data_IF_620654660576
#
_entry.id   IF_620654660576
#
_cell.length_a   1.000
_cell.length_b   1.000
_cell.length_c   1.000
_cell.angle_alpha   90.00
_cell.angle_beta   90.00
_cell.angle_gamma   90.00
#
_symmetry.space_group_name_H-M   'P 1'
#
loop_
_entity.id
_entity.type
_entity.pdbx_description
1 polymer ?
#
# COMPACT_ATOMS: atom_id res chain seq x y z
N UNK A 1 6.47 -22.84 2.51
CA UNK A 1 5.62 -21.86 2.82
C UNK A 1 5.26 -21.03 1.85
N UNK A 2 4.21 -19.96 2.33
CA UNK A 2 3.58 -19.22 1.17
C UNK A 2 3.61 -17.51 1.86
N UNK A 3 3.82 -16.68 0.77
CA UNK A 3 3.59 -15.00 1.47
C UNK A 3 1.93 -14.76 0.85
N UNK A 4 1.19 -14.43 1.60
CA UNK A 4 0.09 -13.82 0.91
C UNK A 4 -0.19 -12.85 1.85
N UNK A 5 -1.45 -11.93 1.15
CA UNK A 5 -1.68 -11.06 1.57
C UNK A 5 -2.87 -9.72 1.15
N UNK A 6 -3.14 -8.80 1.42
CA UNK A 6 -4.36 -8.47 0.86
C UNK A 6 -5.26 -7.29 1.85
N UNK A 7 -6.34 -6.98 1.18
CA UNK A 7 -7.02 -5.87 2.11
C UNK A 7 -7.60 -6.69 3.71
N UNK A 8 -6.85 -6.05 4.68
CA UNK A 8 -7.61 -6.31 6.13
C UNK A 8 -9.51 -6.42 6.26
N UNK A 9 -9.99 -7.69 6.15
CA UNK A 9 -11.35 -7.35 6.78
C UNK A 9 -11.67 -7.10 8.42
N UNK A 10 -11.50 -7.76 8.92
CA UNK A 10 -11.45 -8.09 10.07
C UNK A 10 -10.29 -8.93 10.98
N UNK A 11 -10.25 -8.91 12.55
CA UNK A 11 -9.14 -8.87 12.99
C UNK A 11 -9.95 -9.55 14.76
N UNK A 12 -10.00 -10.97 14.53
CA UNK A 12 -10.60 -11.61 15.80
C UNK A 12 -9.47 -12.07 16.70
N UNK A 13 -9.00 -11.47 18.11
CA UNK A 13 -8.50 -12.42 19.03
C UNK A 13 -9.35 -13.19 19.35
N UNK A 14 -8.49 -14.54 19.75
CA UNK A 14 -9.05 -15.48 20.46
C UNK A 14 -8.18 -15.82 21.28
N UNK A 15 -8.58 -16.87 22.54
CA UNK A 15 -8.06 -17.23 24.18
C UNK A 15 -6.24 -17.05 23.49
N UNK A 16 -5.66 -17.94 22.32
CA UNK A 16 -4.10 -18.12 22.83
C UNK A 16 -3.65 -17.43 21.04
N UNK A 17 -4.75 -16.92 20.36
CA UNK A 17 -4.12 -16.78 18.61
C UNK A 17 -4.87 -15.57 18.15
N UNK A 18 -4.87 -14.80 17.46
CA UNK A 18 -5.88 -13.56 16.45
C UNK A 18 -5.46 -14.34 15.26
N UNK A 19 -6.50 -14.19 14.91
CA UNK A 19 -6.62 -14.41 13.44
C UNK A 19 -7.69 -13.14 12.79
N UNK A 20 -7.39 -13.03 11.27
CA UNK A 20 -7.36 -12.17 10.68
C UNK A 20 -7.92 -12.71 9.26
N UNK A 21 -8.91 -12.02 9.04
CA UNK A 21 -9.82 -12.25 7.67
C UNK A 21 -9.75 -11.37 6.37
N UNK A 22 -9.01 -11.82 5.65
CA UNK A 22 -8.33 -11.21 4.90
C UNK A 22 -8.78 -10.90 3.06
N UNK A 23 -8.76 -10.08 2.18
CA UNK A 23 -9.23 -10.47 0.92
C UNK A 23 -8.34 -10.29 0.13
N UNK A 24 -7.66 -11.09 -0.80
CA UNK A 24 -6.66 -11.86 -1.31
C UNK A 24 -6.54 -10.61 -2.40
N UNK A 25 -5.17 -10.20 -2.52
CA UNK A 25 -4.70 -9.14 -3.53
C UNK A 25 -3.59 -10.22 -3.98
N UNK A 26 -3.10 -9.68 -5.31
CA UNK A 26 -1.67 -9.66 -6.07
C UNK A 26 -0.47 -9.11 -4.95
N UNK A 27 0.46 -9.39 -5.09
CA UNK A 27 1.69 -9.01 -4.04
C UNK A 27 2.36 -8.18 -5.03
N UNK A 28 2.63 -7.16 -5.08
CA UNK A 28 4.09 -6.57 -5.50
C UNK A 28 5.73 -7.12 -5.05
N UNK A 29 6.68 -7.29 -5.42
CA UNK A 29 8.06 -7.93 -5.05
C UNK A 29 8.15 -7.51 -3.87
N UNK A 30 8.34 -6.29 -3.12
CA UNK A 30 8.48 -6.06 -1.63
C UNK A 30 7.18 -6.57 -0.64
N UNK A 31 6.14 -7.25 -1.02
CA UNK A 31 5.26 -8.23 -0.84
C UNK A 31 4.22 -7.06 -0.53
N UNK A 32 3.94 -5.92 -0.91
CA UNK A 32 2.74 -4.95 -0.78
C UNK A 32 1.56 -5.33 -1.23
N UNK A 33 0.62 -5.20 -1.15
CA UNK A 33 -0.62 -5.61 -1.61
C UNK A 33 -1.11 -4.63 -3.17
N UNK A 34 -1.16 -5.49 -3.90
CA UNK A 34 -1.37 -4.37 -5.10
C UNK A 34 -3.19 -4.31 -4.93
N UNK A 35 -3.91 -2.56 -4.20
CA UNK A 35 -5.18 -2.24 -3.81
C UNK A 35 -5.85 -1.12 -5.10
N UNK A 36 -4.72 -2.25 -6.31
CA UNK A 36 -5.11 -0.68 -7.57
C UNK A 36 -6.64 -1.40 -8.32
N UNK A 37 -7.46 -0.58 -8.60
CA UNK A 37 -8.98 -1.03 -9.53
C UNK A 37 -8.84 -1.62 -10.44
N UNK A 38 -9.61 -2.62 -10.22
CA UNK A 38 -9.51 -3.52 -11.42
C UNK A 38 -8.86 -5.00 -11.51
N UNK A 39 -8.04 -5.03 -10.45
CA UNK A 39 -7.13 -6.58 -10.39
C UNK A 39 -8.14 -7.31 -9.59
N UNK A 40 -8.35 -8.69 -9.95
CA UNK A 40 -8.79 -9.66 -9.65
C UNK A 40 -8.47 -10.07 -8.46
N UNK A 41 -9.64 -9.97 -7.17
CA UNK A 41 -9.22 -10.35 -5.69
C UNK A 41 -9.10 -11.98 -5.89
N UNK A 42 -8.57 -12.78 -4.87
CA UNK A 42 -7.74 -14.26 -5.32
C UNK A 42 -8.90 -15.01 -3.91
N UNK A 43 -9.97 -14.36 -4.23
CA UNK A 43 -11.10 -15.07 -2.49
C UNK A 43 -10.33 -14.17 -1.28
N UNK A 44 -11.30 -14.93 -0.36
CA UNK A 44 -10.90 -14.82 1.04
C UNK A 44 -9.92 -15.97 1.52
N UNK A 45 -8.81 -15.38 2.62
CA UNK A 45 -8.37 -16.54 3.37
C UNK A 45 -8.08 -15.80 4.63
N UNK A 46 -8.30 -17.13 5.73
CA UNK A 46 -7.84 -17.10 6.76
C UNK A 46 -6.56 -17.09 7.60
N UNK A 47 -5.83 -15.70 8.19
CA UNK A 47 -4.37 -16.13 8.58
C UNK A 47 -4.67 -16.12 10.21
N UNK A 48 -4.19 -16.99 11.02
CA UNK A 48 -4.14 -16.90 12.33
C UNK A 48 -2.50 -16.79 12.98
N UNK A 49 -2.20 -16.04 14.04
CA UNK A 49 -0.73 -16.36 14.49
C UNK A 49 -1.02 -16.67 15.87
N UNK A 50 -0.13 -16.87 16.89
CA UNK A 50 0.05 -16.89 18.23
C UNK A 50 -0.33 -15.53 18.81
N UNK A 51 -0.57 -15.67 19.91
CA UNK A 51 -1.10 -14.15 20.53
C UNK A 51 -1.66 -13.23 20.17
N UNK A 52 -1.78 -12.19 21.21
CA UNK A 52 -2.73 -11.09 20.96
C UNK A 52 -2.58 -9.77 19.59
N UNK A 53 -3.74 -9.78 19.52
CA UNK A 53 -2.88 -8.57 18.26
C UNK A 53 -4.43 -7.29 18.22
N UNK A 54 -3.54 -5.87 19.20
CA UNK A 54 -5.13 -5.18 18.65
C UNK A 54 -6.16 -4.94 17.84
N UNK A 55 -7.10 -5.23 17.30
CA UNK A 55 -8.32 -4.78 16.09
C UNK A 55 -8.13 -2.87 15.96
N UNK A 56 -7.68 -2.51 17.33
CA UNK A 56 -7.65 -0.89 16.93
C UNK A 56 -6.12 -0.59 15.53
N UNK A 57 -5.55 -0.98 15.91
CA UNK A 57 -4.45 -1.16 15.22
C UNK A 57 -4.13 -1.68 14.19
N UNK A 58 -5.16 -3.44 14.14
CA UNK A 58 -4.80 -4.32 12.99
C UNK A 58 -6.54 -3.84 12.32
N UNK A 59 -6.72 -2.36 12.09
CA UNK A 59 -8.43 -2.10 12.10
C UNK A 59 -8.51 -2.62 10.38
N UNK A 60 -9.47 -2.59 10.36
CA UNK A 60 -10.67 -3.33 8.69
C UNK A 60 -9.98 -2.02 7.51
N UNK A 61 -9.96 -2.39 6.15
CA UNK A 61 -9.29 -1.61 5.25
C UNK A 61 -8.08 -1.49 5.42
N UNK A 62 -6.92 -1.74 6.19
CA UNK A 62 -5.63 -1.66 6.43
C UNK A 62 -4.89 -2.77 5.10
N UNK A 63 -3.67 -2.41 4.84
CA UNK A 63 -3.26 -3.33 3.63
C UNK A 63 -2.14 -3.96 4.51
N UNK A 64 -2.04 -5.47 4.61
CA UNK A 64 -1.43 -6.27 5.62
C UNK A 64 -0.96 -7.59 4.67
N UNK A 65 0.49 -8.37 5.01
CA UNK A 65 1.30 -9.55 4.27
C UNK A 65 1.55 -10.08 5.71
N UNK A 66 1.31 -11.45 5.36
CA UNK A 66 1.53 -12.63 6.43
C UNK A 66 2.43 -13.56 5.47
N UNK A 67 3.32 -14.18 6.45
CA UNK A 67 4.46 -15.45 5.77
C UNK A 67 4.36 -16.64 6.81
N UNK A 68 3.27 -17.94 6.10
CA UNK A 68 3.27 -18.94 6.45
C UNK A 68 3.20 -20.10 5.75
N UNK A 69 2.05 -20.99 6.72
CA UNK A 69 1.81 -22.22 6.16
C UNK A 69 0.36 -22.44 5.29
N UNK A 70 0.18 -22.52 4.63
CA UNK A 70 -1.23 -22.94 4.72
C UNK A 70 -1.61 -24.84 5.05
N UNK A 71 -2.86 -24.72 5.86
CA UNK A 71 -2.75 -26.22 6.94
C UNK A 71 -4.21 -26.72 6.26
N UNK A 72 -5.11 -25.89 5.90
CA UNK A 72 -6.24 -26.24 5.39
C UNK A 72 -7.55 -25.62 5.16
N UNK A 73 -8.73 -25.74 5.33
CA UNK A 73 -9.50 -24.95 4.63
C UNK A 73 -11.03 -25.15 6.21
N UNK A 74 -11.23 -23.84 6.61
CA UNK A 74 -12.41 -23.44 7.60
C UNK A 74 -13.85 -23.09 6.52
N UNK A 75 -14.48 -23.43 7.40
CA UNK A 75 -16.55 -23.47 7.17
C UNK A 75 -16.29 -22.19 7.85
N UNK A 76 -16.85 -20.91 7.59
CA UNK A 76 -16.88 -19.83 8.48
C UNK A 76 -18.61 -19.01 7.14
N UNK A 77 -19.25 -18.56 7.92
CA UNK A 77 -20.82 -17.88 7.36
C UNK A 77 -20.16 -16.33 7.42
N UNK A 78 -20.61 -16.07 5.53
CA UNK A 78 -20.45 -14.91 5.04
C UNK A 78 -22.54 -14.65 4.76
N UNK A 79 -23.19 -13.76 6.30
CA UNK A 79 -24.47 -14.01 5.97
C UNK A 79 -24.78 -15.41 6.56
N UNK A 80 -25.36 -15.74 5.74
CA UNK A 80 -26.32 -17.14 5.81
C UNK A 80 -25.42 -17.82 4.73
N UNK A 81 -24.65 -17.55 4.26
CA UNK A 81 -23.48 -18.73 3.30
C UNK A 81 -22.58 -19.03 4.25
N UNK A 82 -22.62 -20.41 4.22
CA UNK A 82 -21.16 -21.33 4.24
C UNK A 82 -19.89 -21.21 3.67
N UNK A 83 -18.78 -20.04 3.67
CA UNK A 83 -17.95 -19.57 3.00
C UNK A 83 -16.74 -20.65 3.37
N UNK A 84 -15.61 -21.23 2.29
CA UNK A 84 -14.98 -22.04 2.66
C UNK A 84 -13.51 -21.19 2.77
N UNK A 85 -12.63 -20.93 3.63
CA UNK A 85 -11.63 -20.31 3.96
C UNK A 85 -10.34 -20.67 4.14
N UNK A 86 -9.34 -20.91 3.17
CA UNK A 86 -7.98 -21.14 3.33
C UNK A 86 -7.51 -21.04 4.55
N UNK A 87 -6.73 -22.02 5.70
CA UNK A 87 -6.37 -21.09 6.34
C UNK A 87 -4.80 -21.57 6.45
N UNK A 88 -3.82 -20.09 6.86
CA UNK A 88 -2.59 -19.91 6.77
C UNK A 88 -2.33 -19.96 8.39
N UNK A 89 -1.38 -20.72 8.97
CA UNK A 89 -0.78 -20.29 9.88
C UNK A 89 0.74 -19.47 9.70
N UNK A 90 0.58 -18.47 10.38
CA UNK A 90 1.59 -17.33 10.10
C UNK A 90 2.53 -17.45 11.42
N UNK A 91 3.73 -17.49 10.59
CA UNK A 91 5.12 -16.94 11.31
C UNK A 91 5.67 -15.80 11.53
N UNK A 92 5.02 -14.91 10.30
CA UNK A 92 5.02 -13.12 10.35
C UNK A 92 4.04 -12.95 9.97
N UNK A 93 3.75 -11.40 10.73
CA UNK A 93 3.07 -10.62 10.13
C UNK A 93 3.71 -8.93 9.84
N UNK A 94 2.69 -8.30 8.69
CA UNK A 94 3.44 -7.59 7.89
C UNK A 94 2.31 -6.46 8.35
N UNK A 95 2.10 -5.16 8.97
CA UNK A 95 1.03 -4.25 8.83
C UNK A 95 1.70 -3.13 8.25
N UNK A 96 0.84 -2.80 6.72
CA UNK A 96 1.40 -1.53 6.14
C UNK A 96 1.08 0.15 6.70
N UNK A 97 2.21 0.59 6.74
CA UNK A 97 1.48 1.92 6.90
C UNK A 97 0.62 2.72 6.01
N UNK A 98 -0.36 3.17 6.89
CA UNK A 98 -1.24 4.11 5.41
C UNK A 98 -0.37 5.29 4.99
N UNK A 99 -0.29 5.20 3.49
CA UNK A 99 0.32 6.42 3.04
C UNK A 99 -0.37 7.67 3.60
N UNK A 100 0.41 8.64 3.79
CA UNK A 100 0.20 10.09 3.92
C UNK A 100 -0.47 10.15 2.57
N UNK A 101 -1.59 11.16 2.28
CA UNK A 101 -2.25 12.13 1.22
C UNK A 101 -0.74 12.96 0.97
N UNK A 102 -0.52 12.46 -0.02
CA UNK A 102 0.68 13.47 -0.71
C UNK A 102 -0.43 14.39 -0.71
N UNK A 103 -0.18 15.57 -0.57
CA UNK A 103 -0.87 16.95 -1.37
C UNK A 103 -0.41 16.69 -3.37
N UNK A 104 -1.36 17.14 -3.89
CA UNK A 104 -0.82 17.24 -5.44
C UNK A 104 0.47 17.99 -5.45
N UNK A 105 1.40 17.59 -6.00
CA UNK A 105 2.92 18.43 -6.31
C UNK A 105 2.49 19.36 -7.25
N UNK A 106 1.70 20.67 -6.69
CA UNK A 106 1.56 21.88 -7.59
C UNK A 106 3.05 21.91 -8.23
N UNK A 107 3.37 20.91 -9.55
CA UNK A 107 4.53 21.80 -10.19
C UNK A 107 4.63 22.96 -10.66
N UNK A 108 5.27 23.71 -9.62
CA UNK A 108 5.52 25.49 -9.61
C UNK A 108 6.64 25.51 -10.81
N UNK A 109 6.06 25.62 -11.88
CA UNK A 109 7.22 26.30 -13.27
C UNK A 109 7.49 27.52 -12.94
N UNK A 110 8.24 27.69 -12.17
CA UNK A 110 8.90 28.66 -12.41
C UNK A 110 9.40 29.55 -14.10
N UNK A 111 8.40 29.79 -14.41
CA UNK A 111 9.29 30.58 -16.35
C UNK A 111 9.83 31.16 -15.82
N UNK A 112 11.54 30.65 -15.45
CA UNK A 112 12.48 31.49 -15.32
C UNK A 112 13.17 32.56 -16.40
N UNK A 113 12.57 33.79 -15.89
CA UNK A 113 12.50 35.03 -17.23
C UNK A 113 13.78 35.35 -17.25
N UNK A 114 14.64 34.47 -18.34
CA UNK A 114 16.29 34.81 -18.64
C UNK A 114 16.69 33.82 -18.87
N UNK A 115 17.75 34.29 -20.22
CA UNK A 115 19.11 33.79 -21.02
C UNK A 115 19.09 32.76 -21.38
N UNK A 116 19.62 32.25 -22.75
CA UNK A 116 19.73 30.96 -23.52
C UNK A 116 20.09 31.75 -25.29
N UNK A 117 21.24 31.74 -25.39
CA UNK A 117 22.07 30.93 -26.22
C UNK A 117 21.42 32.11 -27.24
N UNK A 118 22.39 32.96 -28.16
CA UNK A 118 22.38 33.52 -29.34
C UNK A 118 22.53 32.30 -30.79
N UNK A 119 21.77 32.74 -31.75
CA UNK A 119 22.82 33.38 -32.91
C UNK A 119 21.70 34.12 -33.21
N UNK A 120 21.25 35.31 -33.42
CA UNK A 120 20.57 36.23 -34.58
C UNK A 120 19.86 37.36 -33.36
N UNK A 121 20.73 38.79 -34.13
CA UNK A 121 20.18 40.22 -33.93
C UNK A 121 18.47 40.38 -33.38
N UNK A 122 18.66 41.53 -32.40
CA UNK A 122 19.33 42.75 -32.36
C UNK A 122 18.29 43.61 -31.47
N UNK A 123 18.78 44.41 -30.87
CA UNK A 123 17.58 45.06 -29.66
C UNK A 123 17.18 44.74 -28.92
N UNK A 124 17.08 45.07 -27.45
CA UNK A 124 17.56 46.30 -26.65
C UNK A 124 16.44 46.48 -25.15
N UNK A 125 16.34 47.50 -24.07
CA UNK A 125 17.30 48.87 -24.57
C UNK A 125 17.61 49.06 -23.12
N UNK A 126 18.63 50.04 -22.94
CA UNK A 126 20.15 50.24 -22.08
C UNK A 126 19.61 50.82 -20.62
N UNK A 127 20.69 50.55 -19.72
CA UNK A 127 21.17 51.28 -18.54
C UNK A 127 22.67 50.63 -18.96
N UNK A 128 23.58 52.46 -18.39
CA UNK A 128 25.08 51.75 -18.26
C UNK A 128 25.39 51.27 -16.99
N UNK A 129 26.94 51.70 -16.75
CA UNK A 129 27.81 52.57 -16.82
C UNK A 129 29.29 52.17 -16.40
N UNK A 130 30.18 51.75 -16.21
CA UNK A 130 30.91 52.21 -17.55
C UNK A 130 32.24 51.40 -17.34
N UNK A 131 33.22 50.91 -18.35
CA UNK A 131 34.41 50.56 -18.53
C UNK A 131 35.66 50.52 -17.74
N UNK A 132 36.67 49.84 -17.38
CA UNK A 132 38.34 50.34 -16.57
C UNK A 132 38.87 48.83 -17.32
N UNK A 133 40.39 49.06 -17.88
CA UNK A 133 41.12 48.39 -18.16
C UNK A 133 40.93 48.26 -19.36
#
# INVERSE_FOLDING_TARGET
MVRWGGKLIETQPEEHQTCFTVLGEPLRHNGQPKSEKGEAHTGRFLACTPGFYDPMVYSSGRNITFVGRVVGVVHHKIGQFNYLYPKLEAGAVYLWLLRPIKPPVQEQFYMGVGFGNYPGWWYGPGWGFWPYW
#
